data_IF_969126770016
#
_entry.id   IF_969126770016
#
_cell.length_a   1.000
_cell.length_b   1.000
_cell.length_c   1.000
_cell.angle_alpha   90.00
_cell.angle_beta   90.00
_cell.angle_gamma   90.00
#
_symmetry.space_group_name_H-M   'P 1'
#
loop_
_entity.id
_entity.type
_entity.pdbx_description
1 polymer ?
#
# COMPACT_ATOMS: atom_id res chain seq x y z
N UNK A 1 -6.48 -20.35 -14.70
CA UNK A 1 -6.18 -19.67 -16.25
C UNK A 1 -5.64 -18.53 -16.63
N UNK A 2 -5.80 -17.55 -16.02
CA UNK A 2 -4.80 -16.29 -15.77
C UNK A 2 -3.75 -15.93 -15.44
N UNK A 3 -3.10 -17.01 -14.60
CA UNK A 3 -1.73 -17.25 -14.32
C UNK A 3 -0.43 -17.68 -15.22
N UNK A 4 -0.87 -18.24 -16.35
CA UNK A 4 -0.40 -19.31 -17.62
C UNK A 4 0.05 -17.75 -18.50
N UNK A 5 -0.81 -17.17 -18.39
CA UNK A 5 -1.04 -16.32 -19.97
C UNK A 5 -0.65 -15.25 -19.14
N UNK A 6 -0.19 -14.86 -18.17
CA UNK A 6 0.46 -13.49 -17.40
C UNK A 6 2.11 -14.21 -17.51
N UNK A 7 2.70 -15.19 -17.40
CA UNK A 7 3.61 -15.29 -17.37
C UNK A 7 3.98 -15.22 -18.63
N UNK A 8 3.48 -15.84 -19.90
CA UNK A 8 3.72 -15.90 -20.94
C UNK A 8 3.79 -14.28 -21.69
N UNK A 9 2.37 -13.68 -21.09
CA UNK A 9 2.45 -12.25 -21.78
C UNK A 9 4.14 -11.51 -20.98
N UNK A 10 4.29 -11.85 -19.75
CA UNK A 10 5.94 -11.12 -19.76
C UNK A 10 6.99 -11.60 -20.30
N UNK A 11 7.00 -12.75 -20.90
CA UNK A 11 7.72 -13.87 -21.32
C UNK A 11 8.27 -13.36 -22.88
N UNK A 12 7.40 -12.52 -23.73
CA UNK A 12 8.18 -11.82 -25.26
C UNK A 12 8.42 -10.59 -25.10
N UNK A 13 8.42 -10.05 -24.13
CA UNK A 13 9.41 -8.77 -23.68
C UNK A 13 11.07 -9.08 -23.72
N UNK A 14 10.70 -9.93 -23.52
CA UNK A 14 12.79 -10.70 -23.05
C UNK A 14 13.34 -11.51 -24.34
N UNK A 15 14.18 -10.66 -24.96
CA UNK A 15 15.42 -11.56 -25.66
C UNK A 15 15.53 -12.80 -25.20
N UNK A 16 14.95 -13.85 -25.20
CA UNK A 16 14.91 -15.68 -24.57
C UNK A 16 15.04 -16.43 -25.86
N UNK A 17 16.44 -16.98 -26.02
CA UNK A 17 16.32 -17.50 -27.01
C UNK A 17 15.74 -18.63 -27.13
N UNK A 18 15.31 -18.80 -28.51
CA UNK A 18 14.23 -20.03 -29.08
C UNK A 18 14.38 -21.10 -28.63
N UNK A 19 15.21 -21.96 -27.78
CA UNK A 19 15.31 -23.10 -27.03
C UNK A 19 14.01 -23.45 -25.80
N UNK A 20 14.05 -22.26 -24.98
CA UNK A 20 13.84 -22.17 -23.56
C UNK A 20 11.91 -22.80 -23.95
N UNK A 21 11.59 -21.65 -25.13
CA UNK A 21 9.96 -21.58 -24.99
C UNK A 21 9.32 -22.91 -24.88
N UNK A 22 9.98 -24.39 -25.85
CA UNK A 22 9.94 -25.43 -26.19
C UNK A 22 9.61 -25.89 -24.80
N UNK A 23 10.15 -25.62 -23.68
CA UNK A 23 9.93 -26.57 -21.98
C UNK A 23 8.95 -25.98 -21.39
N UNK A 24 8.22 -24.17 -21.31
CA UNK A 24 7.65 -23.46 -21.03
C UNK A 24 5.97 -24.07 -21.44
N UNK A 25 5.92 -25.89 -21.47
CA UNK A 25 4.24 -26.14 -21.60
C UNK A 25 3.56 -25.97 -19.85
N UNK A 26 2.45 -25.83 -20.19
CA UNK A 26 1.19 -25.83 -19.49
C UNK A 26 1.25 -27.09 -18.51
N UNK A 27 1.79 -28.18 -18.92
CA UNK A 27 2.06 -29.73 -18.19
C UNK A 27 3.38 -28.90 -17.01
N UNK A 28 4.17 -28.53 -18.17
CA UNK A 28 5.84 -27.97 -17.01
C UNK A 28 5.84 -26.79 -16.33
N UNK A 29 5.08 -26.16 -16.32
CA UNK A 29 4.57 -25.01 -15.62
C UNK A 29 4.39 -25.16 -14.51
N UNK A 30 2.90 -26.22 -14.43
CA UNK A 30 2.95 -26.69 -13.31
C UNK A 30 3.56 -27.71 -12.28
N UNK A 31 3.90 -28.66 -13.08
CA UNK A 31 5.24 -29.42 -12.17
C UNK A 31 6.17 -29.09 -11.43
N UNK A 32 6.68 -27.82 -12.08
CA UNK A 32 7.62 -26.69 -12.04
C UNK A 32 7.54 -26.09 -11.21
N UNK A 33 5.64 -25.42 -11.09
CA UNK A 33 5.64 -24.37 -10.37
C UNK A 33 6.13 -24.11 -8.91
N UNK A 34 6.05 -25.53 -7.94
CA UNK A 34 6.33 -25.26 -6.41
C UNK A 34 7.79 -25.02 -6.69
N UNK A 35 8.85 -25.64 -7.58
CA UNK A 35 10.40 -25.58 -7.42
C UNK A 35 11.05 -23.90 -7.93
N UNK A 36 9.64 -23.48 -8.47
CA UNK A 36 10.08 -21.91 -9.02
C UNK A 36 9.68 -20.70 -7.77
N UNK A 37 8.47 -21.90 -7.05
CA UNK A 37 7.49 -20.26 -6.81
C UNK A 37 7.49 -20.68 -5.08
N UNK A 38 7.55 -21.72 -4.54
CA UNK A 38 8.00 -22.16 -2.96
C UNK A 38 9.32 -21.71 -3.07
N UNK A 39 9.96 -20.68 -2.24
CA UNK A 39 10.56 -20.10 -1.65
C UNK A 39 11.73 -21.89 -0.56
N UNK A 40 12.91 -22.23 -1.25
CA UNK A 40 13.04 -23.20 -0.27
C UNK A 40 13.51 -23.29 1.32
N UNK A 41 13.63 -21.80 1.54
CA UNK A 41 13.17 -21.15 2.73
C UNK A 41 11.95 -22.01 3.71
N UNK A 42 10.56 -21.84 2.83
CA UNK A 42 9.54 -21.94 3.68
C UNK A 42 9.46 -23.26 3.82
N UNK A 43 9.79 -24.05 2.40
CA UNK A 43 10.26 -25.75 2.74
C UNK A 43 10.63 -26.23 3.76
N UNK A 44 11.65 -25.47 3.98
CA UNK A 44 12.58 -25.85 5.27
C UNK A 44 12.15 -25.84 6.28
N UNK A 45 12.04 -24.54 6.46
CA UNK A 45 11.40 -24.10 7.85
C UNK A 45 9.85 -25.01 8.32
N UNK A 46 8.88 -25.00 7.11
CA UNK A 46 7.55 -25.71 7.61
C UNK A 46 7.83 -27.32 8.27
N UNK A 47 9.12 -28.41 7.33
CA UNK A 47 9.08 -29.38 8.01
C UNK A 47 10.36 -29.45 9.23
N UNK A 48 11.27 -28.32 9.44
CA UNK A 48 12.42 -28.56 9.97
C UNK A 48 11.40 -28.97 11.62
N UNK A 49 12.00 -29.55 12.32
CA UNK A 49 12.20 -30.03 13.57
C UNK A 49 11.60 -27.94 14.89
N UNK A 50 10.98 -28.28 15.45
CA UNK A 50 10.75 -27.33 16.60
C UNK A 50 11.74 -26.57 17.17
N UNK A 51 13.02 -27.87 17.80
CA UNK A 51 14.41 -27.57 18.14
C UNK A 51 15.39 -26.45 17.28
N UNK A 52 14.95 -26.27 16.19
CA UNK A 52 16.15 -25.47 15.24
C UNK A 52 15.34 -24.49 14.72
N UNK A 53 14.02 -23.96 14.96
CA UNK A 53 12.88 -23.35 14.19
C UNK A 53 12.76 -21.99 15.46
N UNK A 54 12.53 -20.81 14.99
CA UNK A 54 12.54 -19.47 16.03
C UNK A 54 11.86 -18.08 14.88
N UNK A 55 11.05 -17.88 15.28
CA UNK A 55 10.13 -16.83 14.62
C UNK A 55 10.93 -15.18 15.38
N UNK A 56 11.03 -14.02 15.04
CA UNK A 56 11.13 -13.09 15.68
C UNK A 56 10.42 -12.35 15.62
N UNK A 57 9.40 -11.70 16.94
CA UNK A 57 8.33 -11.59 17.35
C UNK A 57 7.85 -10.04 17.26
N UNK A 58 9.35 -9.54 17.81
CA UNK A 58 9.94 -8.13 18.66
C UNK A 58 10.49 -7.28 17.46
N UNK A 59 9.48 -6.14 16.81
CA UNK A 59 9.92 -4.60 15.97
C UNK A 59 10.29 -3.62 16.84
N UNK A 60 11.09 -2.82 15.83
CA UNK A 60 11.93 -1.94 16.63
C UNK A 60 11.67 -0.61 15.24
N UNK A 61 10.75 -1.02 14.38
CA UNK A 61 10.65 -0.18 13.24
C UNK A 61 9.71 0.82 13.50
N UNK A 62 8.35 0.64 13.79
CA UNK A 62 7.16 1.22 13.72
C UNK A 62 6.68 1.59 14.60
N UNK A 63 5.54 2.60 14.63
CA UNK A 63 4.29 2.63 15.63
C UNK A 63 3.65 1.43 16.28
N UNK A 64 3.41 1.34 17.37
CA UNK A 64 2.39 -0.02 17.73
C UNK A 64 1.20 0.20 16.82
N UNK A 65 0.48 1.80 16.09
CA UNK A 65 -0.76 1.43 15.54
C UNK A 65 -0.23 0.87 14.07
N UNK A 66 0.63 1.62 13.84
CA UNK A 66 1.40 0.96 12.35
C UNK A 66 1.53 -0.76 12.54
N UNK A 67 1.87 -1.31 13.49
CA UNK A 67 2.41 -2.60 13.65
C UNK A 67 1.21 -3.28 14.05
N UNK A 68 0.02 -2.80 14.61
CA UNK A 68 -1.01 -3.05 14.47
C UNK A 68 -1.66 -3.38 13.11
N UNK A 69 -1.80 -2.67 12.57
CA UNK A 69 -2.19 -2.63 10.72
C UNK A 69 -1.59 -4.13 10.18
N UNK A 70 -0.10 -4.56 10.43
CA UNK A 70 0.27 -5.11 9.90
C UNK A 70 0.01 -6.73 10.70
N UNK A 71 -0.02 -5.82 11.93
CA UNK A 71 0.03 -7.75 12.92
C UNK A 71 -1.46 -8.33 12.29
N UNK A 72 -2.20 -8.52 11.49
CA UNK A 72 -3.23 -9.26 10.67
C UNK A 72 -2.68 -9.87 10.13
N UNK A 73 -1.06 -9.90 9.29
CA UNK A 73 -0.27 -10.45 8.33
C UNK A 73 0.56 -11.51 9.61
N UNK A 74 0.56 -11.65 10.57
CA UNK A 74 1.18 -11.89 11.92
C UNK A 74 0.70 -12.80 12.14
N UNK A 75 -0.43 -13.09 12.87
CA UNK A 75 -1.51 -13.88 13.69
C UNK A 75 -1.12 -12.98 14.45
N UNK A 76 -1.54 -11.87 15.20
CA UNK A 76 -1.46 -11.15 16.10
C UNK A 76 0.30 -11.17 17.04
N UNK A 77 1.29 -12.02 16.61
CA UNK A 77 1.92 -12.15 17.14
C UNK A 77 3.23 -11.10 17.22
N UNK A 78 3.04 -10.12 16.50
CA UNK A 78 4.16 -9.22 16.77
C UNK A 78 3.99 -8.19 18.13
N UNK A 79 4.82 -8.15 18.72
CA UNK A 79 5.32 -7.14 19.77
C UNK A 79 6.15 -5.84 19.34
N UNK A 80 6.06 -4.65 20.03
CA UNK A 80 6.81 -3.69 20.23
C UNK A 80 8.08 -3.97 20.69
N UNK A 81 9.08 -3.68 20.48
CA UNK A 81 10.17 -3.17 21.30
C UNK A 81 10.82 -1.82 21.53
N UNK A 82 9.81 -0.99 21.04
CA UNK A 82 10.12 0.96 21.41
C UNK A 82 10.27 0.98 22.59
N UNK A 83 10.67 1.68 23.70
CA UNK A 83 10.47 1.75 24.77
C UNK A 83 9.60 2.83 25.44
N UNK A 84 9.49 3.84 23.87
CA UNK A 84 8.79 4.74 24.00
C UNK A 84 8.65 5.39 22.43
N UNK A 85 7.45 4.71 22.04
CA UNK A 85 7.02 4.66 20.56
C UNK A 85 6.47 6.04 20.78
N UNK A 86 5.71 6.57 21.75
CA UNK A 86 4.96 8.01 20.93
C UNK A 86 6.14 9.05 21.08
N UNK A 87 7.53 8.83 21.57
CA UNK A 87 8.32 9.71 21.73
C UNK A 87 8.98 9.64 20.16
N UNK A 88 9.64 8.16 20.08
CA UNK A 88 10.59 7.98 19.08
C UNK A 88 10.03 7.80 17.17
N UNK A 89 8.43 8.02 17.57
CA UNK A 89 8.35 7.41 16.33
C UNK A 89 7.06 9.04 15.75
N UNK A 90 7.10 9.95 16.31
CA UNK A 90 6.26 11.59 16.40
C UNK A 90 6.68 11.75 14.60
N UNK A 91 5.74 12.20 14.35
CA UNK A 91 5.93 13.22 12.91
C UNK A 91 5.28 13.84 13.47
N UNK A 92 4.87 14.77 14.12
CA UNK A 92 4.36 15.98 14.75
C UNK A 92 3.70 16.72 13.33
N UNK A 93 2.71 16.27 12.51
CA UNK A 93 1.49 16.80 11.82
C UNK A 93 0.31 16.90 11.95
N UNK A 94 -0.38 18.24 12.18
CA UNK A 94 -1.75 18.49 12.51
C UNK A 94 -2.37 18.69 10.61
N UNK A 95 -2.75 17.86 10.47
CA UNK A 95 -3.62 18.38 8.77
C UNK A 95 -5.15 18.16 8.85
N UNK A 96 -5.84 19.39 8.82
CA UNK A 96 -7.13 19.82 8.84
C UNK A 96 -7.55 19.25 7.20
N UNK A 97 -8.65 19.07 7.63
CA UNK A 97 -9.42 18.92 6.68
C UNK A 97 -10.23 19.73 5.79
N UNK A 98 -10.84 19.60 4.53
CA UNK A 98 -11.18 20.55 3.99
C UNK A 98 -12.49 21.56 4.56
N UNK A 99 -13.01 20.40 5.35
CA UNK A 99 -14.53 21.52 6.44
C UNK A 99 -13.81 21.95 7.68
N UNK A 100 -12.48 22.12 8.11
CA UNK A 100 -12.01 22.79 9.27
C UNK A 100 -11.50 22.12 10.46
N UNK A 101 -11.74 20.54 10.36
CA UNK A 101 -11.46 19.51 11.89
C UNK A 101 -10.06 18.74 11.18
N UNK A 102 -9.55 18.64 12.24
CA UNK A 102 -8.22 17.93 12.20
C UNK A 102 -8.48 16.81 11.95
N UNK A 103 -7.98 16.12 10.91
CA UNK A 103 -7.93 14.49 10.39
C UNK A 103 -6.61 13.52 10.42
N UNK A 104 -5.67 14.22 10.44
CA UNK A 104 -4.34 13.15 10.81
C UNK A 104 -3.92 14.78 12.29
N UNK A 105 -3.47 14.03 12.92
CA UNK A 105 -3.05 14.28 14.60
C UNK A 105 -1.31 14.04 14.72
N UNK A 106 -0.80 14.50 15.43
CA UNK A 106 0.43 13.75 16.09
C UNK A 106 -0.06 12.44 16.19
N UNK A 107 -0.41 11.87 16.66
CA UNK A 107 -1.39 10.52 17.54
C UNK A 107 -1.62 9.74 16.69
N UNK A 108 -1.91 9.95 15.73
CA UNK A 108 -2.47 9.27 14.20
C UNK A 108 -1.16 8.84 13.58
N UNK A 109 -0.69 7.76 13.68
CA UNK A 109 0.27 6.77 13.15
C UNK A 109 -0.44 6.02 11.67
N UNK A 110 -1.58 5.54 11.47
CA UNK A 110 -2.11 4.77 10.84
C UNK A 110 -3.73 5.63 10.19
N UNK A 111 -3.51 5.81 9.19
CA UNK A 111 -4.58 6.38 8.96
C UNK A 111 -5.17 5.45 7.21
N UNK A 112 -6.30 5.53 6.94
CA UNK A 112 -7.12 4.91 6.00
C UNK A 112 -7.95 6.13 4.95
N UNK A 113 -7.49 6.51 3.38
CA UNK A 113 -8.00 7.34 3.02
C UNK A 113 -9.14 6.61 1.92
N UNK A 114 -10.63 6.26 2.18
CA UNK A 114 -11.39 6.01 1.33
C UNK A 114 -11.86 6.25 -0.08
N UNK A 115 -10.82 5.37 -1.29
CA UNK A 115 -11.18 6.11 -2.80
C UNK A 115 -12.74 5.67 -3.04
N UNK A 116 -13.26 4.79 -2.21
CA UNK A 116 -14.60 4.53 -3.19
C UNK A 116 -15.40 5.35 -4.06
N UNK A 117 -15.41 6.58 -3.78
CA UNK A 117 -15.89 7.60 -4.32
C UNK A 117 -15.17 9.03 -4.18
N UNK A 118 -15.69 9.79 -5.00
CA UNK A 118 -15.08 11.03 -4.89
C UNK A 118 -15.47 12.60 -4.30
N UNK A 119 -15.11 13.16 -3.64
CA UNK A 119 -15.44 13.86 -3.23
C UNK A 119 -16.79 14.73 -3.64
N UNK A 120 -17.42 14.47 -4.32
CA UNK A 120 -18.81 14.83 -4.66
C UNK A 120 -19.71 13.51 -4.38
N UNK A 121 -19.35 12.83 -4.08
CA UNK A 121 -20.05 11.51 -3.39
C UNK A 121 -20.40 10.38 -4.62
N UNK A 122 -19.56 10.76 -5.97
CA UNK A 122 -19.99 10.20 -7.14
C UNK A 122 -19.24 8.48 -6.85
N UNK A 123 -19.54 7.49 -7.17
CA UNK A 123 -18.35 6.06 -7.37
C UNK A 123 -17.21 6.20 -8.46
N UNK A 124 -16.03 6.19 -8.20
CA UNK A 124 -15.42 6.53 -8.41
C UNK A 124 -14.81 5.25 -8.86
N UNK A 125 -14.07 4.75 -10.38
CA UNK A 125 -13.63 3.40 -10.49
C UNK A 125 -11.90 3.27 -10.79
N UNK A 126 -11.23 2.39 -11.17
CA UNK A 126 -10.37 2.58 -11.77
C UNK A 126 -10.16 2.62 -13.22
N UNK A 127 -8.97 3.16 -14.19
CA UNK A 127 -9.03 2.82 -15.58
C UNK A 127 -7.83 2.21 -15.58
N UNK A 128 -7.88 1.63 -16.65
CA UNK A 128 -7.17 0.37 -17.38
C UNK A 128 -6.83 0.50 -18.84
N UNK A 129 -5.47 0.73 -19.11
CA UNK A 129 -4.90 1.13 -20.23
C UNK A 129 -3.42 -0.14 -20.61
N UNK A 130 -4.07 -1.07 -21.62
CA UNK A 130 -2.82 -2.15 -21.86
C UNK A 130 -3.29 -3.26 -20.22
N UNK A 131 -2.29 -3.58 -19.85
CA UNK A 131 -1.85 -4.24 -18.89
C UNK A 131 -2.45 -3.76 -17.71
N UNK A 132 -1.87 -2.12 -17.23
CA UNK A 132 -1.71 -1.47 -15.99
C UNK A 132 -2.42 -0.82 -15.78
N UNK A 133 -2.71 -0.42 -14.32
CA UNK A 133 -4.46 0.58 -13.83
C UNK A 133 -3.83 1.57 -13.48
N UNK A 134 -4.74 2.73 -12.98
CA UNK A 134 -4.18 3.80 -12.61
C UNK A 134 -5.76 4.36 -12.35
N UNK A 135 -5.68 4.64 -10.81
CA UNK A 135 -6.93 5.24 -9.73
C UNK A 135 -6.51 7.08 -10.05
N UNK A 136 -6.77 7.87 -10.49
CA UNK A 136 -6.47 9.33 -10.24
C UNK A 136 -6.93 10.06 -9.30
N UNK A 137 -8.03 9.54 -8.95
CA UNK A 137 -9.03 9.84 -7.39
C UNK A 137 -7.62 9.68 -6.01
N UNK A 138 -6.96 8.40 -6.30
CA UNK A 138 -6.50 8.37 -5.48
C UNK A 138 -4.68 8.95 -5.47
N UNK A 139 -4.65 9.44 -6.93
CA UNK A 139 -2.93 10.22 -7.85
C UNK A 139 -4.10 11.57 -7.02
N UNK A 140 -4.69 11.98 -7.14
CA UNK A 140 -5.38 13.03 -6.60
C UNK A 140 -4.71 13.69 -5.22
N UNK A 141 -5.71 12.47 -4.52
CA UNK A 141 -5.66 12.58 -3.05
C UNK A 141 -4.67 12.15 -1.99
N UNK A 142 -3.51 11.92 -3.09
CA UNK A 142 -2.32 11.56 -2.24
C UNK A 142 -1.46 12.66 -2.75
N UNK A 143 -1.49 13.29 -3.82
CA UNK A 143 -0.89 14.57 -4.57
C UNK A 143 -1.40 16.41 -3.48
N UNK A 144 -2.35 16.35 -3.10
CA UNK A 144 -3.52 17.32 -2.32
C UNK A 144 -3.06 17.31 -1.08
N UNK A 145 -2.60 15.31 0.01
CA UNK A 145 -2.17 15.28 1.04
C UNK A 145 -0.59 15.34 0.93
N UNK A 146 0.38 15.43 -0.06
CA UNK A 146 1.40 15.84 0.10
C UNK A 146 1.67 17.48 -0.05
N UNK A 147 0.82 18.34 -0.41
CA UNK A 147 0.62 19.78 -0.90
C UNK A 147 0.74 20.03 1.05
N UNK A 148 -0.43 19.66 1.63
CA UNK A 148 -0.86 19.57 2.86
C UNK A 148 0.21 19.45 3.85
N UNK A 149 0.68 18.55 3.73
CA UNK A 149 1.92 17.93 4.39
C UNK A 149 3.54 19.07 4.47
N UNK A 150 3.25 19.20 3.26
CA UNK A 150 4.36 20.26 3.00
C UNK A 150 4.43 21.65 3.78
N UNK A 151 2.97 22.28 3.53
CA UNK A 151 2.46 23.71 4.25
C UNK A 151 2.80 23.29 5.92
N UNK A 152 2.39 22.58 6.18
CA UNK A 152 2.63 22.03 7.86
C UNK A 152 4.32 21.77 8.44
N UNK A 153 5.05 21.27 7.55
CA UNK A 153 6.46 20.93 7.65
C UNK A 153 7.15 22.13 7.27
N UNK A 154 6.21 23.18 6.53
CA UNK A 154 7.10 24.41 6.50
C UNK A 154 6.93 25.41 7.43
N UNK A 155 5.52 25.22 8.22
CA UNK A 155 5.23 26.10 8.76
C UNK A 155 6.51 25.46 10.62
N UNK A 156 6.57 24.51 10.33
CA UNK A 156 7.31 24.32 11.35
C UNK A 156 9.06 24.17 11.35
N UNK A 157 9.48 24.92 9.87
CA UNK A 157 10.70 25.24 9.65
C UNK A 157 11.55 24.27 8.73
N UNK A 158 11.10 23.23 8.41
CA UNK A 158 11.04 22.42 7.44
C UNK A 158 11.80 22.71 6.09
N UNK A 159 12.94 22.55 5.60
CA UNK A 159 12.92 23.10 3.60
C UNK A 159 14.75 22.82 4.09
N UNK A 160 15.16 23.16 2.77
CA UNK A 160 16.78 23.05 2.64
C UNK A 160 17.14 21.38 2.56
N UNK A 161 18.10 21.39 3.75
CA UNK A 161 18.47 20.16 4.12
C UNK A 161 17.78 19.58 5.17
N UNK A 162 16.97 19.79 5.93
CA UNK A 162 15.77 19.54 6.59
C UNK A 162 14.71 18.71 6.39
N UNK A 163 14.46 18.57 4.97
CA UNK A 163 13.53 18.33 4.56
C UNK A 163 13.05 16.53 4.88
N UNK A 164 11.26 16.89 4.95
CA UNK A 164 11.11 15.55 5.67
C UNK A 164 11.09 14.36 4.38
N UNK A 165 11.30 13.45 4.61
CA UNK A 165 11.54 12.13 3.68
C UNK A 165 9.96 11.21 3.82
N UNK A 166 9.47 11.26 2.61
CA UNK A 166 8.39 10.74 2.23
C UNK A 166 8.45 9.65 1.06
N UNK A 167 7.57 8.80 1.50
CA UNK A 167 7.67 7.49 0.50
C UNK A 167 6.02 7.76 -0.20
N UNK A 168 6.42 7.62 -1.56
CA UNK A 168 5.04 7.28 -2.02
C UNK A 168 5.02 5.43 -2.92
N UNK A 169 4.18 4.95 -2.12
CA UNK A 169 4.02 3.44 -3.27
C UNK A 169 3.41 3.08 -3.78
N UNK A 170 3.16 2.62 -4.80
CA UNK A 170 1.77 1.60 -5.54
C UNK A 170 2.27 0.74 -5.59
N UNK A 171 1.66 -0.56 -6.26
CA UNK A 171 1.64 -2.09 -7.16
C UNK A 171 1.52 -1.38 -8.73
N UNK A 172 0.92 -0.48 -9.14
CA UNK A 172 1.17 -0.03 -10.42
C UNK A 172 1.77 0.59 -11.16
N UNK A 173 2.63 0.19 -11.81
CA UNK A 173 3.39 1.52 -12.92
C UNK A 173 3.07 2.29 -13.72
N UNK A 174 1.80 2.60 -13.83
CA UNK A 174 1.40 3.79 -14.50
C UNK A 174 0.62 4.48 -13.53
N UNK A 175 0.21 4.01 -12.23
CA UNK A 175 -0.15 4.71 -10.77
C UNK A 175 0.85 5.35 -10.35
N UNK A 176 2.20 4.82 -10.55
CA UNK A 176 3.42 5.47 -10.32
C UNK A 176 4.11 6.56 -11.12
N UNK A 177 3.73 6.48 -12.66
CA UNK A 177 3.81 7.43 -13.83
C UNK A 177 3.05 8.64 -13.34
N UNK A 178 1.96 8.40 -13.11
CA UNK A 178 0.66 9.46 -12.98
C UNK A 178 1.02 10.05 -11.90
N UNK A 179 1.03 9.78 -10.63
CA UNK A 179 1.95 10.55 -9.38
C UNK A 179 2.87 11.51 -9.78
N UNK A 180 4.50 10.57 -10.42
CA UNK A 180 5.37 11.50 -10.74
C UNK A 180 5.19 12.74 -11.37
N UNK A 181 4.02 12.14 -12.18
CA UNK A 181 3.17 13.09 -13.55
C UNK A 181 3.04 14.47 -12.74
N UNK A 182 2.18 14.46 -11.53
CA UNK A 182 1.60 14.86 -10.49
C UNK A 182 2.49 16.24 -10.14
N UNK A 183 3.39 15.14 -9.39
CA UNK A 183 4.44 15.83 -8.48
C UNK A 183 5.28 16.81 -9.63
N UNK A 184 5.71 16.41 -10.47
CA UNK A 184 6.53 17.32 -11.46
C UNK A 184 6.39 19.18 -11.63
N UNK A 185 4.71 19.05 -11.89
CA UNK A 185 4.03 20.29 -11.23
C UNK A 185 4.36 20.91 -9.88
N UNK A 186 4.34 20.40 -8.87
CA UNK A 186 4.51 20.62 -7.22
C UNK A 186 6.08 20.74 -7.09
N UNK A 187 6.15 21.96 -6.49
CA UNK A 187 7.01 22.49 -5.77
C UNK A 187 7.36 22.36 -4.20
N UNK A 188 7.47 21.13 -3.58
CA UNK A 188 7.69 20.82 -2.17
C UNK A 188 8.71 20.79 -1.96
N UNK A 189 8.29 21.91 -1.11
CA UNK A 189 10.08 22.54 -0.40
C UNK A 189 10.50 22.42 1.31
N UNK A 190 9.57 21.85 1.74
CA UNK A 190 9.66 20.83 2.85
C UNK A 190 9.73 19.82 3.20
N UNK A 191 9.13 18.59 1.84
CA UNK A 191 9.23 17.36 1.70
C UNK A 191 10.08 16.33 0.45
N UNK A 192 10.76 15.58 0.80
CA UNK A 192 11.37 15.05 0.10
C UNK A 192 10.76 13.66 -0.29
N UNK A 193 10.41 13.75 -1.36
CA UNK A 193 9.47 12.98 -2.40
C UNK A 193 9.92 11.70 -3.35
N UNK A 194 10.00 10.27 -2.49
CA UNK A 194 10.26 9.34 -3.67
C UNK A 194 8.84 8.81 -3.72
N UNK A 195 8.22 8.50 -5.00
CA UNK A 195 7.43 7.70 -5.59
C UNK A 195 8.13 6.91 -6.05
N UNK A 196 7.64 5.17 -5.80
CA UNK A 196 8.01 4.33 -6.73
C UNK A 196 6.95 2.73 -6.32
N UNK A 197 7.46 1.87 -7.59
CA UNK A 197 6.56 0.72 -7.27
C UNK A 197 7.07 -0.44 -6.19
N UNK A 198 6.03 -0.98 -5.19
CA UNK A 198 6.08 -1.81 -4.18
C UNK A 198 7.51 -2.52 -4.28
N UNK A 199 7.97 -3.15 -5.43
CA UNK A 199 9.51 -4.09 -5.60
C UNK A 199 10.60 -3.21 -5.58
N UNK A 200 10.43 -2.37 -6.02
CA UNK A 200 11.92 -1.05 -5.91
C UNK A 200 11.97 -0.11 -4.78
N UNK A 201 10.84 -0.10 -3.62
CA UNK A 201 10.90 -0.05 -2.02
C UNK A 201 12.02 -0.67 -1.44
N UNK A 202 12.05 -1.94 -1.91
CA UNK A 202 12.45 -3.32 -0.86
C UNK A 202 13.72 -2.85 -0.19
N UNK A 203 13.63 -2.62 1.04
CA UNK A 203 14.74 -2.25 1.56
C UNK A 203 15.04 -1.06 1.94
N UNK A 204 14.22 -0.15 1.25
CA UNK A 204 14.00 1.50 1.76
C UNK A 204 12.98 1.61 2.88
N UNK A 205 13.02 2.18 4.10
CA UNK A 205 12.44 2.33 4.94
C UNK A 205 12.34 3.85 5.07
N UNK A 206 11.27 4.85 5.13
CA UNK A 206 10.94 6.14 5.38
C UNK A 206 9.92 6.33 6.70
N UNK A 207 10.39 7.56 7.16
CA UNK A 207 9.06 8.27 8.00
C UNK A 207 8.25 8.44 7.95
N UNK A 208 7.58 8.61 6.55
CA UNK A 208 5.98 8.70 5.97
C UNK A 208 5.89 8.00 4.91
N UNK A 209 4.93 7.21 5.09
CA UNK A 209 4.81 6.45 4.06
C UNK A 209 3.12 6.79 3.09
N UNK A 210 2.87 6.70 2.16
CA UNK A 210 1.96 6.86 1.38
C UNK A 210 1.27 6.05 0.58
N UNK A 211 0.51 5.00 0.77
CA UNK A 211 0.41 3.79 -0.48
C UNK A 211 -1.18 3.77 -1.33
N UNK A 212 -1.14 3.56 -2.21
CA UNK A 212 -1.93 3.50 -3.41
C UNK A 212 -2.31 2.05 -3.78
N UNK A 213 -3.37 1.59 -3.21
CA UNK A 213 -3.81 0.44 -3.70
C UNK A 213 -4.42 0.40 -4.76
N UNK A 214 -4.61 1.58 -5.54
CA UNK A 214 -5.86 1.53 -7.09
C UNK A 214 -6.90 1.27 -7.57
N UNK A 215 -6.87 -0.28 -6.61
CA UNK A 215 -8.19 -1.43 -7.22
C UNK A 215 -9.06 -0.83 -6.67
N UNK A 216 -10.21 -0.59 -7.69
CA UNK A 216 -11.48 -0.37 -7.05
C UNK A 216 -12.40 -0.93 -8.54
N UNK A 217 -13.09 -1.56 -8.59
CA UNK A 217 -13.70 -2.51 -10.17
C UNK A 217 -15.56 -1.96 -9.98
N UNK A 218 -16.00 -2.03 -11.48
CA UNK A 218 -17.39 -1.78 -11.22
C UNK A 218 -18.06 -3.12 -10.90
N UNK A 219 -17.66 -4.21 -10.83
CA UNK A 219 -18.24 -5.28 -11.11
C UNK A 219 -17.87 -6.27 -9.31
N UNK A 220 -17.44 -5.26 -8.90
CA UNK A 220 -16.85 -5.53 -7.33
C UNK A 220 -16.02 -7.07 -7.22
N UNK A 221 -16.30 -7.64 -8.27
CA UNK A 221 -16.01 -9.59 -7.97
C UNK A 221 -15.02 -9.97 -8.41
N UNK A 222 -14.91 -9.73 -10.02
CA UNK A 222 -14.13 -10.34 -10.71
C UNK A 222 -12.73 -10.44 -10.36
N UNK A 223 -12.10 -9.45 -9.71
CA UNK A 223 -10.77 -8.97 -9.28
C UNK A 223 -10.00 -9.47 -8.24
N UNK A 224 -10.73 -10.34 -7.41
CA UNK A 224 -10.95 -11.25 -6.13
C UNK A 224 -8.93 -11.83 -6.19
N UNK A 225 -9.12 -12.99 -6.94
CA UNK A 225 -7.96 -13.64 -7.43
C UNK A 225 -6.62 -12.70 -7.76
N UNK A 226 -6.54 -11.56 -8.42
CA UNK A 226 -5.39 -10.83 -8.68
C UNK A 226 -4.76 -9.91 -7.20
N UNK A 227 -5.67 -9.76 -6.37
CA UNK A 227 -5.18 -9.59 -5.23
C UNK A 227 -4.99 -10.05 -4.18
N UNK A 228 -5.58 -10.86 -3.49
CA UNK A 228 -5.71 -11.91 -2.89
C UNK A 228 -4.36 -12.35 -2.98
N UNK A 229 -3.43 -12.35 -3.75
CA UNK A 229 -2.11 -13.03 -4.38
C UNK A 229 -0.88 -11.97 -4.09
N UNK A 230 -1.85 -10.66 -3.79
CA UNK A 230 -0.39 -9.42 -3.43
C UNK A 230 -0.57 -9.48 -1.89
N UNK A 231 -0.47 -9.70 -0.83
CA UNK A 231 -0.70 -9.71 0.48
C UNK A 231 0.32 -9.36 0.88
N UNK A 232 1.44 -10.32 0.31
CA UNK A 232 3.16 -10.33 0.83
C UNK A 232 4.02 -8.80 0.39
N UNK A 233 3.34 -8.43 -0.84
CA UNK A 233 3.49 -6.97 -1.32
C UNK A 233 2.89 -6.17 -0.74
N UNK A 234 1.73 -5.99 0.11
CA UNK A 234 1.27 -4.79 0.96
C UNK A 234 1.50 -5.17 2.38
N UNK A 235 2.03 -6.03 2.97
CA UNK A 235 2.94 -6.09 4.24
C UNK A 235 3.91 -5.65 4.22
N UNK A 236 5.06 -5.35 2.90
CA UNK A 236 5.75 -5.06 2.66
C UNK A 236 5.78 -3.72 2.55
N UNK A 237 4.83 -3.24 1.36
CA UNK A 237 4.60 -2.11 1.65
C UNK A 237 4.01 -1.03 2.82
N UNK A 238 3.08 -1.61 3.59
CA UNK A 238 2.62 -1.38 5.08
C UNK A 238 3.96 -0.84 6.29
N UNK A 239 4.74 -1.78 5.84
CA UNK A 239 5.86 -1.99 7.13
C UNK A 239 6.93 -1.15 6.36
N UNK A 240 6.96 -0.40 5.59
CA UNK A 240 7.96 0.81 5.38
C UNK A 240 8.06 1.75 6.22
N UNK A 241 6.88 2.15 6.67
CA UNK A 241 6.86 3.34 7.22
C UNK A 241 7.32 3.47 8.94
N UNK A 242 7.89 4.12 9.45
CA UNK A 242 8.33 4.21 10.83
C UNK A 242 7.68 4.95 11.44
N UNK A 243 6.73 6.20 11.41
CA UNK A 243 5.84 7.28 11.89
C UNK A 243 4.89 7.41 11.92
N UNK A 244 4.23 7.69 10.33
CA UNK A 244 2.94 7.64 9.44
C UNK A 244 2.90 6.83 8.35
N UNK A 245 1.59 6.41 8.73
CA UNK A 245 1.50 5.52 7.36
C UNK A 245 0.08 5.93 7.01
N UNK A 246 0.04 6.27 5.49
CA UNK A 246 -1.51 6.65 4.88
C UNK A 246 -1.86 5.65 3.88
N UNK A 247 -2.90 5.06 3.96
CA UNK A 247 -3.39 4.28 2.88
C UNK A 247 -4.50 4.83 1.76
N UNK A 248 -4.41 4.73 0.80
CA UNK A 248 -5.83 5.15 -0.15
C UNK A 248 -5.88 3.72 -0.55
N UNK A 249 -7.01 3.19 -0.80
CA UNK A 249 -7.58 2.61 -1.22
C UNK A 249 -9.65 2.16 -0.97
N UNK A 250 -9.94 1.55 -2.04
CA UNK A 250 -11.65 1.59 -1.94
C UNK A 250 -12.03 1.18 -1.09
N UNK A 251 -13.18 1.36 0.07
CA UNK A 251 -13.36 0.17 0.94
C UNK A 251 -14.30 -0.79 0.37
N UNK A 252 -15.08 -0.44 -0.67
CA UNK A 252 -15.92 -1.46 -1.72
C UNK A 252 -15.28 -2.13 -2.28
N UNK A 253 -13.80 -2.29 -2.50
CA UNK A 253 -13.37 -3.20 -3.28
C UNK A 253 -12.39 -4.10 -2.09
N UNK A 254 -12.09 -3.13 -0.95
CA UNK A 254 -11.42 -4.11 -0.35
C UNK A 254 -11.99 -4.81 1.36
N UNK A 255 -13.14 -4.25 1.81
CA UNK A 255 -13.68 -4.65 2.64
C UNK A 255 -13.88 -5.84 3.27
N UNK A 256 -14.39 -6.49 1.82
CA UNK A 256 -15.47 -7.91 1.54
C UNK A 256 -14.04 -9.03 1.34
N UNK A 257 -13.12 -8.34 0.85
CA UNK A 257 -11.83 -8.98 0.31
C UNK A 257 -11.43 -10.28 0.92
N UNK A 258 -11.52 -11.14 0.63
CA UNK A 258 -11.03 -12.08 1.24
C UNK A 258 -9.43 -12.68 1.09
N UNK A 259 -8.54 -13.23 2.11
CA UNK A 259 -7.01 -13.33 2.01
C UNK A 259 -6.78 -14.65 2.31
N UNK A 260 -6.27 -14.89 1.35
CA UNK A 260 -5.41 -16.27 2.06
C UNK A 260 -4.08 -16.10 2.40
N UNK A 261 -3.85 -16.43 3.83
CA UNK A 261 -2.91 -16.14 4.67
C UNK A 261 -1.73 -17.32 4.86
N UNK A 262 -0.82 -18.02 5.09
CA UNK A 262 -0.26 -18.89 5.45
C UNK A 262 -0.05 -18.55 6.75
N UNK A 263 -0.35 -20.07 7.48
CA UNK A 263 0.01 -20.09 9.10
C UNK A 263 1.82 -20.15 9.48
N UNK A 264 1.94 -19.10 10.30
CA UNK A 264 3.30 -18.84 10.31
C UNK A 264 3.91 -20.38 10.22
N UNK A 265 4.04 -21.37 11.50
CA UNK A 265 4.97 -22.26 11.96
C UNK A 265 4.69 -23.56 11.47
N UNK A 266 3.84 -23.46 10.81
CA UNK A 266 3.46 -25.01 10.14
C UNK A 266 2.49 -24.95 8.39
N UNK A 267 2.16 -25.59 8.13
CA UNK A 267 1.96 -25.84 6.84
C UNK A 267 0.57 -25.63 6.64
N UNK A 268 -0.12 -24.64 5.75
CA UNK A 268 -1.57 -24.69 6.26
C UNK A 268 -2.09 -23.52 5.41
N UNK A 269 -2.93 -22.23 5.81
CA UNK A 269 -3.90 -21.31 5.30
C UNK A 269 -4.72 -20.94 5.96
N UNK A 270 -5.02 -19.92 5.86
CA UNK A 270 -6.44 -19.48 6.73
C UNK A 270 -6.78 -18.44 5.71
N UNK A 271 -8.08 -18.34 5.86
CA UNK A 271 -8.82 -17.33 5.02
C UNK A 271 -9.59 -16.20 5.62
N UNK A 272 -9.32 -15.07 5.63
CA UNK A 272 -9.71 -13.87 6.45
C UNK A 272 -9.78 -12.41 5.79
N UNK A 273 -10.83 -11.88 6.17
CA UNK A 273 -11.32 -10.38 5.39
C UNK A 273 -10.28 -9.47 6.21
N UNK A 274 -9.06 -9.45 6.35
CA UNK A 274 -7.75 -9.11 6.86
C UNK A 274 -7.82 -7.75 6.59
N UNK A 275 -8.22 -6.56 4.99
CA UNK A 275 -8.71 -5.03 4.82
C UNK A 275 -9.72 -4.63 5.52
N UNK A 276 -10.88 -5.63 5.34
CA UNK A 276 -11.84 -5.38 6.46
C UNK A 276 -11.97 -5.36 7.55
N UNK A 277 -11.01 -5.74 8.55
CA UNK A 277 -10.71 -6.11 9.76
C UNK A 277 -9.75 -4.82 10.01
N UNK A 278 -9.08 -4.33 9.46
CA UNK A 278 -7.80 -2.97 9.33
C UNK A 278 -8.66 -1.62 9.40
N UNK A 279 -9.73 -1.70 8.23
CA UNK A 279 -10.70 -0.56 7.59
C UNK A 279 -11.26 -0.45 9.33
N UNK A 280 -12.17 -1.52 9.80
CA UNK A 280 -13.03 -1.48 10.75
C UNK A 280 -12.07 -0.94 12.38
N UNK A 281 -11.26 -1.43 12.19
CA UNK A 281 -10.27 -0.79 13.47
C UNK A 281 -9.60 0.56 13.68
N UNK A 282 -9.32 0.88 12.30
CA UNK A 282 -9.19 2.11 12.06
C UNK A 282 -10.24 3.25 12.06
N UNK A 283 -11.17 2.68 11.39
CA UNK A 283 -12.85 3.45 11.78
C UNK A 283 -13.16 3.57 13.22
N UNK A 284 -12.71 2.47 14.27
CA UNK A 284 -12.95 2.64 15.26
C UNK A 284 -12.49 3.53 15.75
N UNK A 285 -10.98 4.24 15.99
CA UNK A 285 -10.01 5.31 16.15
C UNK A 285 -10.14 6.17 15.32
N UNK A 286 -11.42 6.98 14.80
CA UNK A 286 -11.32 7.74 14.13
C UNK A 286 -10.44 8.06 13.00
N UNK A 287 -9.23 6.97 11.99
CA UNK A 287 -8.93 7.22 11.42
C UNK A 287 -8.93 7.19 9.72
N UNK A 288 -10.29 7.00 9.61
CA UNK A 288 -10.57 6.20 8.38
C UNK A 288 -11.50 7.19 7.92
N UNK A 289 -11.37 7.92 6.73
CA UNK A 289 -11.58 9.28 6.29
C UNK A 289 -11.88 9.17 4.68
N UNK A 290 -13.07 10.00 4.55
CA UNK A 290 -13.39 9.95 2.76
C UNK A 290 -12.57 11.15 2.06
N UNK A 291 -12.79 10.69 0.39
CA UNK A 291 -11.96 11.67 -0.05
C UNK A 291 -11.97 12.73 -0.13
N UNK A 292 -13.30 13.61 0.58
CA UNK A 292 -13.82 14.41 0.76
C UNK A 292 -13.48 15.39 1.92
N UNK A 293 -12.49 14.80 2.94
CA UNK A 293 -11.63 14.93 3.75
C UNK A 293 -10.19 15.68 3.38
N UNK A 294 -9.98 14.98 2.38
CA UNK A 294 -8.41 15.41 1.82
C UNK A 294 -8.74 17.01 0.60
N UNK A 295 -9.73 16.64 0.31
CA UNK A 295 -9.60 17.84 -0.86
C UNK A 295 -11.73 18.65 -0.72
N UNK A 296 -11.61 19.73 -0.67
CA UNK A 296 -13.13 20.19 -1.29
C UNK A 296 -14.21 19.37 -1.97
N UNK A 297 -15.47 19.64 -2.37
CA UNK A 297 -16.23 19.29 -3.18
C UNK A 297 -16.13 20.43 -4.22
N UNK A 298 -15.76 21.57 -3.50
CA UNK A 298 -15.20 22.73 -5.19
C UNK A 298 -13.65 23.15 -5.47
N UNK A 299 -12.98 22.69 -4.88
CA UNK A 299 -11.59 22.30 -4.95
C UNK A 299 -11.59 21.29 -5.97
N UNK A 300 -12.27 20.74 -5.67
CA UNK A 300 -12.43 18.89 -6.75
C UNK A 300 -12.80 19.82 -8.04
N UNK A 301 -14.03 20.27 -7.97
CA UNK A 301 -15.00 20.45 -8.98
C UNK A 301 -13.73 21.50 -10.41
N UNK A 302 -13.09 22.38 -9.39
CA UNK A 302 -11.73 23.25 -10.14
C UNK A 302 -10.62 22.16 -11.16
N UNK A 303 -10.33 20.87 -10.63
CA UNK A 303 -9.23 20.15 -10.83
C UNK A 303 -10.01 19.45 -12.25
N UNK A 304 -11.39 19.54 -12.11
CA UNK A 304 -12.11 18.86 -12.86
C UNK A 304 -12.43 19.53 -14.55
N UNK A 305 -12.49 20.68 -14.07
CA UNK A 305 -12.93 21.84 -14.86
C UNK A 305 -11.53 22.44 -15.90
N UNK A 306 -10.41 22.25 -15.19
CA UNK A 306 -9.53 22.83 -16.06
C UNK A 306 -8.73 21.54 -16.92
N UNK A 307 -9.26 20.53 -17.14
CA UNK A 307 -8.93 19.42 -18.26
C UNK A 307 -9.68 19.84 -19.70
N UNK A 308 -11.04 20.95 -19.97
CA UNK A 308 -11.05 21.52 -20.64
C UNK A 308 -10.30 22.11 -21.82
#
# INVERSE_FOLDING_TARGET
>A
EGSWLEVIGQSEEADVREPVYRLLTRENFYRFKDMVTASLFKTYFEHAPAAIKTTLLTQYRMHPQIMEVINHFYEYRLACGLPKPDEQRQHHLTIRSAEGFDFITPESHAVWVDSSRDPLNRPHYESQSGTSKVNFLEALLITELLQKMDAAYREQGYGGEKRKAVGVISFYGKQVAELRRRLRSLRLEALQVDVNTVDRFQGKERPIILVSLVRNTRSGMQSKTAFVTQFERINVAFSRAQELLVIFGARDMFAECEVELPLMDQPGMTVKKVYGEIIHSLNRKSNFWGSATVISPEAYKQQLGGRG
#
